data_IF_860679059480
#
_entry.id   IF_860679059480
#
_cell.length_a   1.000
_cell.length_b   1.000
_cell.length_c   1.000
_cell.angle_alpha   90.00
_cell.angle_beta   90.00
_cell.angle_gamma   90.00
#
_symmetry.space_group_name_H-M   'P 1'
#
loop_
_entity.id
_entity.type
_entity.pdbx_description
1 polymer ?
#
# COMPACT_ATOMS: atom_id res chain seq x y z
N UNK A 1 -7.79 -22.99 -40.19
CA UNK A 1 -7.78 -22.02 -39.83
C UNK A 1 -8.69 -21.25 -39.08
N UNK A 2 -8.64 -21.92 -37.82
CA UNK A 2 -9.93 -21.02 -36.83
C UNK A 2 -9.96 -21.32 -35.28
N UNK A 3 -8.35 -21.72 -34.80
CA UNK A 3 -8.79 -22.22 -33.51
C UNK A 3 -7.24 -21.57 -32.53
N UNK A 4 -7.24 -20.52 -32.87
CA UNK A 4 -5.71 -19.51 -32.48
C UNK A 4 -6.24 -18.51 -31.54
N UNK A 5 -7.37 -17.78 -32.04
CA UNK A 5 -7.99 -16.51 -31.31
C UNK A 5 -8.59 -16.79 -29.91
N UNK A 6 -8.95 -17.84 -28.86
CA UNK A 6 -9.84 -17.93 -27.59
C UNK A 6 -8.66 -18.02 -26.24
N UNK A 7 -7.35 -18.23 -26.97
CA UNK A 7 -6.39 -17.91 -25.81
C UNK A 7 -6.57 -17.21 -24.75
N UNK A 8 -6.32 -16.26 -25.26
CA UNK A 8 -6.11 -14.50 -24.76
C UNK A 8 -7.33 -13.91 -23.53
N UNK A 9 -8.91 -14.45 -23.42
CA UNK A 9 -9.76 -14.23 -22.63
C UNK A 9 -9.88 -15.11 -21.72
N UNK A 10 -8.32 -15.94 -21.21
CA UNK A 10 -8.74 -16.61 -19.76
C UNK A 10 -7.38 -15.64 -19.24
N UNK A 11 -6.97 -15.18 -19.44
CA UNK A 11 -5.95 -14.32 -18.48
C UNK A 11 -6.60 -14.72 -16.93
N UNK A 12 -6.12 -15.64 -15.83
CA UNK A 12 -7.21 -15.89 -14.78
C UNK A 12 -7.09 -14.14 -13.87
N UNK A 13 -7.84 -13.22 -13.46
CA UNK A 13 -7.92 -11.89 -12.78
C UNK A 13 -6.81 -12.66 -11.63
N UNK A 14 -6.00 -12.32 -11.53
CA UNK A 14 -4.73 -12.26 -10.41
C UNK A 14 -5.59 -11.84 -9.32
N UNK A 15 -5.76 -12.16 -8.43
CA UNK A 15 -6.49 -11.87 -6.93
C UNK A 15 -4.85 -11.49 -6.60
N UNK A 16 -4.77 -10.26 -6.33
CA UNK A 16 -3.71 -8.77 -5.69
C UNK A 16 -3.65 -8.76 -4.30
N UNK A 17 -4.94 -9.46 -3.57
CA UNK A 17 -5.56 -9.28 -1.96
C UNK A 17 -4.56 -9.35 -1.10
N UNK A 18 -4.22 -8.31 -0.44
CA UNK A 18 -3.44 -7.91 0.57
C UNK A 18 -3.48 -8.88 1.92
N UNK A 19 -3.33 -10.26 1.62
CA UNK A 19 -3.52 -10.92 3.26
C UNK A 19 -2.77 -10.21 4.26
N UNK A 20 -3.20 -10.60 5.27
CA UNK A 20 -2.39 -10.40 6.90
C UNK A 20 -1.03 -10.68 7.07
N UNK A 21 -0.03 -10.04 7.38
CA UNK A 21 1.04 -10.18 7.19
C UNK A 21 2.45 -8.92 7.33
N UNK A 22 3.31 -9.43 6.36
CA UNK A 22 4.22 -8.28 6.62
C UNK A 22 4.92 -7.94 5.52
N UNK A 23 4.66 -6.95 4.62
CA UNK A 23 4.85 -6.95 3.20
C UNK A 23 5.85 -5.43 2.89
N UNK A 24 6.80 -5.95 1.68
CA UNK A 24 8.09 -4.62 1.49
C UNK A 24 7.05 -4.07 0.43
N UNK A 25 6.82 -2.94 0.92
CA UNK A 25 6.45 -1.46 0.40
C UNK A 25 7.60 -0.54 -0.98
N UNK A 26 7.41 -1.07 -1.98
CA UNK A 26 8.72 -0.38 -2.40
C UNK A 26 8.25 0.78 -3.43
N UNK A 27 8.41 2.30 -2.89
CA UNK A 27 7.91 3.08 -4.01
C UNK A 27 8.65 4.00 -4.15
N UNK A 28 9.99 3.97 -5.28
CA UNK A 28 11.12 4.64 -5.75
C UNK A 28 10.84 5.82 -5.74
N UNK A 29 10.25 6.56 -6.53
CA UNK A 29 10.03 8.15 -6.66
C UNK A 29 9.34 8.87 -5.82
N UNK A 30 8.68 7.99 -4.47
CA UNK A 30 8.11 9.13 -3.68
C UNK A 30 9.01 9.22 -2.62
N UNK A 31 9.94 8.16 -2.24
CA UNK A 31 11.24 7.99 -0.92
C UNK A 31 11.95 6.96 -1.28
N UNK A 32 13.26 7.79 -1.81
CA UNK A 32 14.51 7.17 -2.60
C UNK A 32 15.22 6.70 -1.23
N UNK A 33 15.01 7.17 -0.33
CA UNK A 33 16.16 6.25 0.42
C UNK A 33 15.15 5.18 1.92
N UNK A 34 13.71 5.04 1.60
CA UNK A 34 12.73 4.32 2.45
C UNK A 34 12.48 3.16 2.32
N UNK A 35 12.39 1.86 2.57
CA UNK A 35 11.64 0.76 2.15
C UNK A 35 10.52 1.32 3.06
N UNK A 36 9.71 0.21 3.37
CA UNK A 36 8.31 0.34 4.02
C UNK A 36 8.07 -0.87 3.82
N UNK A 37 7.93 -1.44 5.29
CA UNK A 37 7.01 -2.82 5.48
C UNK A 37 5.56 -2.02 6.21
N UNK A 38 4.41 -2.52 5.78
CA UNK A 38 3.44 -2.88 5.52
C UNK A 38 3.16 -4.05 6.66
N UNK A 39 2.89 -3.94 7.68
CA UNK A 39 2.32 -5.08 8.75
C UNK A 39 0.90 -4.85 8.49
N UNK A 40 0.02 -5.79 8.05
CA UNK A 40 -1.79 -5.78 7.29
C UNK A 40 -2.45 -6.59 8.69
N UNK A 41 -3.36 -6.55 9.14
CA UNK A 41 -4.11 -7.18 9.61
C UNK A 41 -5.29 -6.80 9.32
N UNK A 42 -6.22 -7.81 9.67
CA UNK A 42 -7.83 -8.08 9.71
C UNK A 42 -8.67 -6.75 10.39
N UNK A 43 -9.60 -5.93 9.98
CA UNK A 43 -10.20 -4.85 10.12
C UNK A 43 -11.06 -5.36 11.73
N UNK A 44 -11.55 -6.80 11.67
CA UNK A 44 -12.24 -7.77 12.35
C UNK A 44 -11.90 -8.88 12.59
N UNK A 45 -10.59 -8.88 13.57
CA UNK A 45 -10.12 -9.98 14.39
C UNK A 45 -11.08 -10.92 14.80
N UNK A 46 -11.30 -12.43 15.07
CA UNK A 46 -10.68 -13.26 14.20
C UNK A 46 -12.04 -13.32 13.29
N UNK A 47 -12.79 -13.03 13.18
CA UNK A 47 -14.45 -13.31 12.54
C UNK A 47 -14.59 -13.29 11.03
N UNK A 48 -13.34 -13.26 10.19
CA UNK A 48 -12.66 -13.36 8.85
C UNK A 48 -11.66 -12.64 8.02
N UNK A 49 -10.95 -13.23 7.80
CA UNK A 49 -9.69 -12.52 7.02
C UNK A 49 -10.45 -12.41 5.43
N UNK A 50 -11.47 -11.47 5.46
CA UNK A 50 -12.35 -10.99 4.59
C UNK A 50 -11.68 -9.90 3.98
N UNK A 51 -11.73 -9.91 2.19
CA UNK A 51 -10.49 -8.91 1.49
C UNK A 51 -11.63 -7.37 1.47
N UNK A 52 -12.54 -7.31 2.23
CA UNK A 52 -13.09 -5.86 2.18
C UNK A 52 -12.86 -4.72 3.10
N UNK A 53 -11.99 -5.07 3.94
CA UNK A 53 -11.07 -4.11 4.41
C UNK A 53 -9.85 -4.56 4.96
N UNK A 54 -8.92 -3.62 5.72
CA UNK A 54 -7.11 -4.29 5.89
C UNK A 54 -6.65 -3.09 6.84
N UNK A 55 -6.49 -3.24 7.60
CA UNK A 55 -5.12 -2.45 8.78
C UNK A 55 -4.02 -2.18 8.58
N UNK A 56 -3.33 -1.28 8.28
CA UNK A 56 -2.23 -1.14 7.56
C UNK A 56 -1.41 -0.50 8.83
N UNK A 57 -0.06 -0.56 9.28
CA UNK A 57 0.81 -0.22 10.36
C UNK A 57 2.03 0.26 9.10
N UNK A 58 2.16 1.13 8.59
CA UNK A 58 3.60 0.96 7.41
C UNK A 58 4.84 2.00 8.79
N UNK A 59 5.53 0.88 8.87
CA UNK A 59 6.75 0.79 9.44
C UNK A 59 7.96 1.46 8.50
N UNK A 60 9.13 2.50 8.57
CA UNK A 60 10.00 2.98 7.52
C UNK A 60 11.01 2.19 8.05
N UNK A 61 11.86 1.46 6.70
CA UNK A 61 13.04 0.89 7.11
C UNK A 61 14.62 1.53 6.42
N UNK A 62 15.40 2.22 6.62
CA UNK A 62 15.70 3.00 8.14
C UNK A 62 14.80 3.62 8.66
N UNK A 63 14.25 4.01 9.77
CA UNK A 63 13.84 5.27 10.39
C UNK A 63 13.84 6.50 9.87
N UNK A 64 15.58 7.11 9.93
CA UNK A 64 15.74 7.97 9.11
C UNK A 64 15.22 9.35 9.57
N UNK A 65 14.42 9.62 10.30
CA UNK A 65 13.72 11.15 10.48
C UNK A 65 12.21 10.52 9.80
N UNK A 66 11.73 9.38 9.24
CA UNK A 66 10.31 9.18 8.61
C UNK A 66 9.61 8.74 10.08
N UNK A 67 8.00 9.12 9.69
CA UNK A 67 7.42 8.63 10.38
C UNK A 67 6.39 7.42 10.41
N UNK A 68 6.35 6.90 11.36
CA UNK A 68 5.05 5.60 11.45
C UNK A 68 3.63 6.39 11.27
N UNK A 69 3.07 5.29 9.98
CA UNK A 69 1.58 6.04 9.92
C UNK A 69 1.17 4.70 9.80
N UNK A 70 -0.65 4.72 10.08
CA UNK A 70 -1.42 3.92 9.93
C UNK A 70 -2.80 4.49 9.25
N UNK A 71 -3.44 3.36 8.62
CA UNK A 71 -4.31 3.99 7.34
C UNK A 71 -5.31 2.51 7.62
N UNK A 72 -6.12 2.42 7.30
CA UNK A 72 -7.43 1.53 6.74
C UNK A 72 -8.17 1.63 5.44
N UNK A 73 -7.89 0.74 4.80
CA UNK A 73 -7.96 0.53 3.33
C UNK A 73 -9.44 -0.40 3.62
N UNK A 74 -10.52 0.27 2.72
CA UNK A 74 -11.72 -0.10 2.49
C UNK A 74 -11.75 -0.78 0.79
N UNK A 75 -12.65 -1.75 0.63
CA UNK A 75 -12.69 -2.18 -1.08
C UNK A 75 -13.75 -1.47 -1.83
N UNK A 76 -13.33 -0.36 -2.40
CA UNK A 76 -14.24 0.16 -3.66
C UNK A 76 -14.12 -0.11 -4.58
N UNK A 77 -15.02 -0.66 -5.48
CA UNK A 77 -15.23 -0.45 -7.05
C UNK A 77 -14.25 -1.94 -7.36
N UNK A 78 -13.60 -2.67 -6.40
CA UNK A 78 -12.79 -3.78 -6.74
C UNK A 78 -11.58 -3.44 -6.63
N UNK A 79 -11.27 -2.21 -6.44
CA UNK A 79 -9.96 -2.13 -5.23
C UNK A 79 -9.69 -1.71 -3.74
N UNK A 80 -8.54 -1.75 -2.92
CA UNK A 80 -8.18 -1.12 -2.04
C UNK A 80 -8.08 0.48 -2.24
N UNK A 81 -8.67 0.88 -1.50
CA UNK A 81 -8.45 2.50 -1.50
C UNK A 81 -8.49 2.86 0.44
N UNK A 82 -6.94 3.76 0.55
CA UNK A 82 -6.85 3.66 1.68
C UNK A 82 -6.35 5.48 1.78
N UNK A 83 -6.42 6.20 2.72
CA UNK A 83 -5.97 7.34 2.93
C UNK A 83 -5.32 7.39 4.08
N UNK A 84 -4.55 8.33 4.43
CA UNK A 84 -3.50 8.83 5.45
C UNK A 84 -3.00 10.23 5.06
N UNK A 85 -2.88 10.90 6.23
CA UNK A 85 -2.27 11.89 6.72
C UNK A 85 -0.92 11.67 7.23
N UNK A 86 0.29 11.50 6.05
CA UNK A 86 1.94 11.95 6.28
C UNK A 86 2.99 13.23 6.34
N UNK A 87 2.75 13.05 8.23
CA UNK A 87 3.67 14.61 8.72
C UNK A 87 4.99 14.41 7.27
N UNK A 88 5.77 13.36 7.62
CA UNK A 88 7.08 13.71 6.60
C UNK A 88 6.85 13.23 4.87
N UNK A 89 5.64 13.45 4.81
CA UNK A 89 4.83 12.96 3.39
C UNK A 89 5.93 13.75 2.01
N UNK A 90 6.16 15.13 1.94
CA UNK A 90 6.74 15.66 1.04
C UNK A 90 8.32 16.05 1.64
N UNK A 91 9.49 15.26 1.10
CA UNK A 91 10.90 16.02 1.70
C UNK A 91 11.69 16.84 0.54
N UNK A 92 11.48 18.44 0.54
CA UNK A 92 12.26 19.06 -0.47
C UNK A 92 13.66 19.55 0.45
N UNK A 93 14.65 19.14 -0.62
CA UNK A 93 15.94 19.14 -0.85
C UNK A 93 16.56 17.89 0.17
N UNK A 94 17.91 18.33 1.11
CA UNK A 94 18.67 17.09 1.60
C UNK A 94 17.33 16.45 2.54
N UNK A 95 17.65 15.01 2.65
CA UNK A 95 16.87 14.27 3.49
C UNK A 95 17.09 14.73 5.01
N UNK A 96 18.26 14.55 5.44
CA UNK A 96 18.19 15.05 7.05
C UNK A 96 17.92 16.65 7.22
N UNK A 97 18.25 17.06 6.58
CA UNK A 97 17.98 18.89 6.65
C UNK A 97 17.07 19.79 6.19
N UNK A 98 16.30 18.94 4.76
CA UNK A 98 15.99 20.15 4.09
C UNK A 98 13.93 19.59 4.82
N UNK A 99 13.32 20.97 4.42
CA UNK A 99 11.66 21.18 5.09
C UNK A 99 11.04 19.95 4.20
N UNK A 100 10.07 19.19 5.37
CA UNK A 100 9.26 17.83 5.53
C UNK A 100 8.20 19.19 5.61
N UNK A 101 6.67 18.74 4.62
CA UNK A 101 5.59 19.01 3.93
C UNK A 101 4.73 18.06 4.10
N UNK A 102 3.55 17.84 5.45
CA UNK A 102 2.97 17.33 5.76
C UNK A 102 1.80 17.06 4.46
N UNK A 103 1.67 15.58 3.79
CA UNK A 103 0.48 15.73 2.48
C UNK A 103 -0.41 14.49 3.54
N UNK A 104 -1.22 14.94 2.28
CA UNK A 104 -2.61 13.90 2.22
C UNK A 104 -2.72 12.90 1.34
N UNK A 105 -2.25 11.35 1.50
CA UNK A 105 -2.01 10.59 0.65
C UNK A 105 -3.10 9.72 0.30
N UNK A 106 -3.36 9.28 -0.84
CA UNK A 106 -4.30 8.18 -1.41
C UNK A 106 -3.68 6.94 -2.00
N UNK A 107 -3.69 5.89 -1.59
CA UNK A 107 -3.32 4.67 -1.83
C UNK A 107 -3.99 3.71 -1.87
N UNK A 108 -4.11 3.16 -4.16
CA UNK A 108 -4.76 2.22 -4.02
C UNK A 108 -4.46 1.12 -5.13
N UNK A 109 -4.76 0.13 -4.85
CA UNK A 109 -4.30 -1.53 -5.39
C UNK A 109 -5.49 -2.38 -5.32
N UNK A 110 -5.14 -3.39 -6.55
CA UNK A 110 -6.59 -3.77 -7.00
C UNK A 110 -6.31 -4.99 -5.58
N UNK A 111 -7.65 -5.95 -5.46
CA UNK A 111 -7.99 -6.86 -4.57
C UNK A 111 -7.70 -8.48 -5.40
#
# INVERSE_FOLDING_TARGET
>A
MLVVAAALGLAPSASAALLPGNWTLNIPDRRDFHTWIWAVTSCSPPASITPECTRISANPQPIAKAYQWYGTAQVVNGQYTMTVDVPDGLRCGDIYYGPVIPTHDVYTWDV
#
